data_IF_846528014651
#
_entry.id   IF_846528014651
#
_cell.length_a   1.000
_cell.length_b   1.000
_cell.length_c   1.000
_cell.angle_alpha   90.00
_cell.angle_beta   90.00
_cell.angle_gamma   90.00
#
_symmetry.space_group_name_H-M   'P 1'
#
loop_
_entity.id
_entity.type
_entity.pdbx_description
1 polymer ?
#
# COMPACT_ATOMS: atom_id res chain seq x y z
N UNK A 1 10.69 35.87 -6.25
CA UNK A 1 9.66 35.63 -5.18
C UNK A 1 9.40 34.20 -5.82
N UNK A 2 10.47 32.87 -5.35
CA UNK A 2 10.05 31.84 -6.05
C UNK A 2 10.01 30.96 -4.60
N UNK A 3 8.65 31.09 -4.21
CA UNK A 3 8.45 30.00 -3.05
C UNK A 3 8.77 28.37 -3.48
N UNK A 4 9.78 27.94 -3.25
CA UNK A 4 9.72 26.63 -3.13
C UNK A 4 8.94 25.93 -2.54
N UNK A 5 7.63 25.87 -2.46
CA UNK A 5 7.01 24.73 -1.83
C UNK A 5 7.67 23.89 -0.79
N UNK A 6 7.64 23.98 0.10
CA UNK A 6 8.26 23.51 1.44
C UNK A 6 7.62 22.08 1.12
N UNK A 7 8.69 21.29 1.16
CA UNK A 7 8.48 20.25 1.22
C UNK A 7 6.42 19.61 1.11
N UNK A 8 5.92 19.63 0.51
CA UNK A 8 4.69 18.67 0.63
C UNK A 8 4.97 17.28 1.25
N UNK A 9 5.13 17.36 2.64
CA UNK A 9 5.53 16.28 3.51
C UNK A 9 4.54 15.07 3.07
N UNK A 10 5.48 13.73 2.44
CA UNK A 10 4.09 12.63 2.03
C UNK A 10 4.31 11.85 3.33
N UNK A 11 3.21 11.16 3.50
CA UNK A 11 3.09 9.98 4.21
C UNK A 11 3.91 8.51 3.19
N UNK A 12 5.09 8.17 3.33
CA UNK A 12 5.73 7.27 2.11
C UNK A 12 5.85 5.62 2.94
N UNK A 13 5.03 5.04 2.65
CA UNK A 13 5.40 3.57 2.91
C UNK A 13 6.12 2.46 1.84
N UNK A 14 6.55 1.60 2.15
CA UNK A 14 7.39 0.81 1.16
C UNK A 14 7.47 -0.86 1.97
N UNK A 15 7.08 -1.86 1.31
CA UNK A 15 6.80 -3.09 1.07
C UNK A 15 8.31 -3.89 0.61
N UNK A 16 9.27 -4.52 1.29
CA UNK A 16 10.10 -4.98 0.01
C UNK A 16 11.05 -6.06 0.35
N UNK A 17 11.56 -7.30 -0.49
CA UNK A 17 12.48 -8.45 0.31
C UNK A 17 11.08 -9.64 0.88
N UNK A 18 11.89 -10.02 1.33
CA UNK A 18 11.27 -10.95 2.50
C UNK A 18 10.84 -9.59 3.40
N UNK A 19 8.82 -9.36 3.42
CA UNK A 19 8.38 -8.45 3.31
C UNK A 19 8.85 -7.60 4.47
N UNK A 20 9.82 -6.44 4.16
CA UNK A 20 10.28 -5.47 5.45
C UNK A 20 9.44 -4.60 5.20
N UNK A 21 8.37 -3.89 5.96
CA UNK A 21 7.51 -2.56 5.86
C UNK A 21 8.24 -1.85 6.71
N UNK A 22 9.33 -0.74 5.74
CA UNK A 22 9.09 0.70 6.30
C UNK A 22 8.20 1.81 6.31
N UNK A 23 7.28 1.67 7.79
CA UNK A 23 6.11 2.83 7.95
C UNK A 23 6.09 4.03 7.24
N UNK A 24 5.28 4.98 7.05
CA UNK A 24 5.08 6.28 7.24
C UNK A 24 6.11 6.68 8.15
N UNK A 25 6.42 6.81 8.84
CA UNK A 25 7.19 7.21 10.54
C UNK A 25 8.60 6.48 10.82
N UNK A 26 8.74 5.75 9.43
CA UNK A 26 10.32 4.80 9.36
C UNK A 26 10.56 3.65 10.41
N UNK A 27 9.45 3.27 11.03
CA UNK A 27 9.32 1.77 11.80
C UNK A 27 10.05 1.21 10.58
N UNK A 28 10.56 -0.34 10.61
CA UNK A 28 11.18 -1.27 9.71
C UNK A 28 10.05 -2.79 10.93
N UNK A 29 9.24 -2.86 10.10
CA UNK A 29 8.92 -4.25 10.38
C UNK A 29 9.19 -5.39 9.56
N UNK A 30 8.84 -6.54 10.15
CA UNK A 30 9.56 -7.84 9.68
C UNK A 30 8.54 -8.94 9.46
N UNK A 31 8.40 -9.62 8.38
CA UNK A 31 6.78 -10.21 7.73
C UNK A 31 7.22 -11.35 7.57
N UNK A 32 6.90 -12.42 8.21
CA UNK A 32 7.13 -13.76 7.80
C UNK A 32 5.72 -14.32 7.20
N UNK A 33 6.07 -15.18 5.78
CA UNK A 33 5.43 -16.19 5.54
C UNK A 33 4.11 -15.92 4.39
N UNK A 34 3.35 -16.81 3.60
CA UNK A 34 2.49 -16.36 2.66
C UNK A 34 1.39 -15.92 2.76
N UNK A 35 0.93 -14.88 2.75
CA UNK A 35 -0.58 -14.16 2.95
C UNK A 35 -0.38 -13.04 2.11
N UNK A 36 -2.10 -12.25 2.58
CA UNK A 36 -2.28 -11.13 2.26
C UNK A 36 -2.68 -10.27 3.38
N UNK A 37 -1.92 -9.38 3.03
CA UNK A 37 -1.93 -8.45 3.79
C UNK A 37 -2.59 -7.16 3.73
N UNK A 38 -2.93 -6.13 4.35
CA UNK A 38 -3.77 -4.77 4.36
C UNK A 38 -2.00 -3.89 4.54
N UNK A 39 -1.96 -3.10 4.29
CA UNK A 39 -0.36 -2.23 3.94
C UNK A 39 -1.14 -0.55 4.10
N UNK A 40 -2.25 -0.15 3.54
CA UNK A 40 -2.53 0.88 4.11
C UNK A 40 -4.14 1.11 3.60
N UNK A 41 -4.42 1.38 4.82
CA UNK A 41 -6.31 2.12 4.42
C UNK A 41 -6.67 3.19 5.06
N UNK A 42 -7.96 3.64 4.21
CA UNK A 42 -8.26 4.82 5.18
C UNK A 42 -9.08 4.27 6.47
N UNK A 43 -9.48 4.44 7.52
CA UNK A 43 -9.87 4.51 8.99
C UNK A 43 -11.28 5.07 8.42
N UNK A 44 -11.86 6.31 7.94
CA UNK A 44 -12.95 6.63 7.84
C UNK A 44 -13.94 5.99 6.32
N UNK A 45 -14.30 4.97 6.02
CA UNK A 45 -15.20 3.69 4.97
C UNK A 45 -16.34 5.07 4.55
N UNK A 46 -16.23 5.85 4.97
CA UNK A 46 -17.44 6.64 4.37
C UNK A 46 -16.80 8.27 3.93
N UNK A 47 -15.48 8.44 3.41
CA UNK A 47 -14.87 9.45 3.24
C UNK A 47 -14.94 8.86 1.56
N UNK A 48 -14.96 10.04 0.51
CA UNK A 48 -15.03 10.02 -0.84
C UNK A 48 -13.84 9.14 -1.41
N UNK A 49 -12.85 9.35 -0.64
CA UNK A 49 -11.44 9.17 -0.80
C UNK A 49 -10.83 7.69 0.00
N UNK A 50 -11.78 6.60 0.82
CA UNK A 50 -11.85 5.80 1.52
C UNK A 50 -10.96 4.74 0.47
N UNK A 51 -9.82 4.16 0.91
CA UNK A 51 -9.16 3.20 -0.16
C UNK A 51 -8.86 2.09 0.95
N UNK A 52 -7.84 1.30 0.04
CA UNK A 52 -7.22 -0.30 1.40
C UNK A 52 -6.13 -0.50 0.03
N UNK A 53 -5.76 -0.56 0.41
CA UNK A 53 -4.26 -1.05 -0.22
C UNK A 53 -3.51 -2.19 0.27
N UNK A 54 -3.73 -3.58 -0.66
CA UNK A 54 -3.73 -4.57 0.01
C UNK A 54 -2.44 -5.38 -0.89
N UNK A 55 -1.70 -6.20 -0.12
CA UNK A 55 -0.47 -6.81 -0.73
C UNK A 55 -0.26 -8.72 -0.65
N UNK A 56 -0.40 -9.23 -1.48
CA UNK A 56 -0.06 -10.66 -2.09
C UNK A 56 1.43 -11.15 -1.96
N UNK A 57 2.29 -11.96 -0.73
CA UNK A 57 3.10 -12.72 -0.50
C UNK A 57 3.30 -14.24 -1.33
N UNK A 58 4.43 -14.46 -1.56
CA UNK A 58 4.71 -15.64 -2.12
C UNK A 58 5.71 -16.24 -2.07
N UNK A 59 6.20 -17.56 -1.70
CA UNK A 59 7.17 -18.16 -1.71
C UNK A 59 8.44 -17.88 -2.60
N UNK A 60 9.49 -17.99 -2.65
CA UNK A 60 10.31 -17.99 -4.10
C UNK A 60 11.40 -18.87 -3.95
N UNK A 61 11.25 -19.81 -4.91
CA UNK A 61 12.68 -20.54 -4.70
C UNK A 61 12.40 -21.42 -3.38
N UNK A 62 13.20 -22.37 -3.25
CA UNK A 62 13.61 -22.86 -1.62
C UNK A 62 14.25 -22.01 -0.57
N UNK A 63 13.98 -20.49 -0.61
CA UNK A 63 14.67 -19.88 0.08
C UNK A 63 13.47 -19.76 1.55
N UNK A 64 13.71 -19.60 2.47
CA UNK A 64 12.74 -19.25 3.79
C UNK A 64 11.83 -17.92 3.81
N UNK A 65 12.27 -17.18 2.60
CA UNK A 65 11.26 -15.84 2.38
C UNK A 65 10.37 -15.58 1.56
N UNK A 66 9.58 -14.69 1.82
CA UNK A 66 8.50 -14.42 0.62
C UNK A 66 8.50 -12.95 0.09
N UNK A 67 8.01 -13.02 -0.78
CA UNK A 67 8.16 -11.48 -1.86
C UNK A 67 6.97 -11.00 -2.41
N UNK A 68 6.23 -9.48 -2.52
CA UNK A 68 4.89 -9.25 -2.86
C UNK A 68 4.97 -9.89 -3.98
N UNK A 69 4.01 -10.28 -4.42
CA UNK A 69 3.45 -10.97 -5.73
C UNK A 69 2.22 -10.35 -6.96
N UNK A 70 1.45 -9.81 -5.87
CA UNK A 70 0.13 -8.55 -6.00
C UNK A 70 -0.15 -7.54 -5.41
N UNK A 71 -0.08 -6.43 -5.57
CA UNK A 71 -0.47 -5.22 -5.01
C UNK A 71 -2.00 -5.34 -5.37
N UNK A 72 -2.97 -5.19 -4.52
CA UNK A 72 -4.44 -4.44 -4.78
C UNK A 72 -4.65 -3.38 -4.09
N UNK A 73 -5.48 -2.14 -4.91
CA UNK A 73 -5.86 -0.96 -4.77
C UNK A 73 -7.19 -0.63 -5.09
N UNK A 74 -7.70 -0.74 -4.01
CA UNK A 74 -9.58 -0.45 -4.16
C UNK A 74 -9.79 1.19 -3.46
N UNK A 75 -10.49 1.50 -4.33
CA UNK A 75 -10.93 2.70 -4.27
C UNK A 75 -12.11 2.81 -4.96
N UNK A 76 -13.07 3.89 -4.37
CA UNK A 76 -14.54 3.20 -4.82
C UNK A 76 -14.88 1.78 -4.88
N UNK A 77 -15.41 1.19 -5.74
CA UNK A 77 -16.30 0.12 -6.29
C UNK A 77 -15.29 -0.43 -7.11
N UNK A 78 -13.86 -0.13 -7.37
CA UNK A 78 -12.78 -0.99 -8.11
C UNK A 78 -11.98 -0.81 -7.88
N UNK A 79 -11.60 -2.45 -8.05
CA UNK A 79 -9.76 -2.65 -7.44
C UNK A 79 -9.35 -2.72 -8.67
N UNK A 80 -8.15 -1.98 -8.50
CA UNK A 80 -6.97 -2.01 -9.91
C UNK A 80 -5.38 -3.00 -9.21
N UNK A 81 -5.21 -3.58 -9.74
CA UNK A 81 -4.26 -4.17 -9.63
C UNK A 81 -2.75 -4.79 -10.36
N UNK A 82 -1.68 -4.58 -9.67
CA UNK A 82 -0.55 -4.88 -10.37
C UNK A 82 0.09 -6.19 -9.24
N UNK A 83 0.41 -7.19 -11.00
CA UNK A 83 0.73 -8.14 -10.69
C UNK A 83 2.82 -8.23 -10.93
N UNK A 84 3.04 -9.72 -10.24
CA UNK A 84 4.19 -9.84 -10.42
C UNK A 84 4.68 -9.71 -12.25
N UNK A 85 5.72 -9.44 -12.90
CA UNK A 85 5.59 -8.87 -14.01
C UNK A 85 5.49 -7.86 -14.88
N UNK A 86 4.33 -6.82 -13.83
CA UNK A 86 4.10 -5.92 -14.20
C UNK A 86 2.81 -5.80 -14.90
N UNK A 87 1.99 -6.87 -15.18
CA UNK A 87 0.72 -6.86 -15.43
C UNK A 87 -0.65 -6.03 -14.73
N UNK A 88 -1.50 -5.58 -15.49
CA UNK A 88 -2.22 -4.66 -14.71
C UNK A 88 -3.83 -5.29 -14.94
N UNK A 89 -4.25 -5.21 -13.92
CA UNK A 89 -5.98 -5.82 -14.20
C UNK A 89 -6.81 -4.47 -13.40
N UNK A 90 -7.89 -4.56 -14.21
CA UNK A 90 -9.01 -3.34 -13.48
C UNK A 90 -10.08 -4.33 -13.11
N UNK A 91 -10.84 -4.42 -12.27
CA UNK A 91 -11.87 -6.01 -11.91
C UNK A 91 -11.47 -6.92 -12.31
N UNK A 92 -9.78 -7.33 -12.43
CA UNK A 92 -9.52 -9.01 -12.96
C UNK A 92 -9.41 -9.01 -14.09
N UNK A 93 -9.98 -8.08 -15.02
CA UNK A 93 -9.61 -7.85 -15.96
C UNK A 93 -8.58 -7.36 -16.87
N UNK A 94 -7.23 -8.37 -17.75
CA UNK A 94 -6.25 -7.78 -18.06
C UNK A 94 -6.54 -6.35 -18.62
N UNK A 95 -5.73 -5.54 -18.38
CA UNK A 95 -5.15 -3.98 -19.32
C UNK A 95 -4.24 -3.58 -20.02
N UNK A 96 -3.84 -3.14 -20.78
CA UNK A 96 -2.34 -2.31 -21.20
C UNK A 96 -2.28 -1.21 -20.65
N UNK A 97 -1.08 -0.82 -20.45
CA UNK A 97 -0.46 0.50 -20.01
C UNK A 97 0.20 1.04 -20.88
N UNK A 98 -0.03 2.49 -20.92
CA UNK A 98 -0.56 3.17 -19.82
C UNK A 98 -2.34 3.46 -19.84
N UNK A 99 -3.25 3.91 -18.84
CA UNK A 99 -4.28 4.08 -19.12
C UNK A 99 -4.80 5.59 -18.40
N UNK A 100 -5.54 6.30 -18.93
CA UNK A 100 -6.15 7.17 -18.22
C UNK A 100 -7.57 7.07 -17.99
N UNK A 101 -8.56 7.48 -17.09
CA UNK A 101 -9.46 6.97 -16.58
C UNK A 101 -9.80 7.90 -15.83
N UNK A 102 -10.30 9.17 -16.86
CA UNK A 102 -10.20 10.16 -16.21
C UNK A 102 -11.83 10.64 -15.41
N UNK A 103 -12.72 9.27 -15.87
CA UNK A 103 -14.04 9.84 -14.76
C UNK A 103 -13.84 9.09 -13.57
N UNK A 104 -12.97 8.54 -13.42
CA UNK A 104 -12.59 7.92 -11.97
C UNK A 104 -11.50 8.25 -11.22
N UNK A 105 -10.64 9.46 -11.80
CA UNK A 105 -9.38 9.63 -11.38
C UNK A 105 -8.40 9.43 -11.54
N UNK A 106 -8.75 8.18 -12.33
CA UNK A 106 -7.18 7.24 -11.88
C UNK A 106 -6.00 7.24 -13.30
N UNK A 107 -4.80 7.66 -13.11
CA UNK A 107 -3.75 7.40 -14.16
C UNK A 107 -2.74 6.31 -13.67
N UNK A 108 -2.45 5.39 -14.79
CA UNK A 108 -1.95 4.06 -14.89
C UNK A 108 -0.42 4.41 -15.73
N UNK A 109 0.22 4.02 -15.18
CA UNK A 109 1.74 4.60 -16.04
C UNK A 109 2.83 4.19 -15.44
N UNK A 110 3.54 3.74 -16.35
CA UNK A 110 4.85 2.91 -16.22
C UNK A 110 5.81 4.45 -15.93
N UNK A 111 6.54 4.14 -15.09
CA UNK A 111 7.43 5.41 -14.04
C UNK A 111 8.81 4.11 -14.06
N UNK A 112 10.14 4.74 -14.36
CA UNK A 112 11.42 4.29 -14.59
C UNK A 112 10.73 2.63 -14.44
N UNK A 113 11.02 1.77 -13.43
CA UNK A 113 10.88 0.42 -13.39
C UNK A 113 9.50 -0.44 -12.73
N UNK A 114 8.50 0.90 -12.27
CA UNK A 114 7.66 0.16 -11.60
C UNK A 114 6.28 0.68 -12.60
N UNK A 115 5.27 0.11 -12.22
CA UNK A 115 3.80 0.45 -12.23
C UNK A 115 3.40 1.24 -11.54
N UNK A 116 2.76 2.70 -11.49
CA UNK A 116 2.16 3.27 -10.53
C UNK A 116 0.39 3.43 -11.02
N UNK A 117 -0.34 3.71 -10.03
CA UNK A 117 -1.38 3.93 -9.93
C UNK A 117 -1.72 4.74 -9.21
N UNK A 118 -1.96 6.03 -9.72
CA UNK A 118 -2.41 7.30 -9.08
C UNK A 118 -3.95 7.45 -9.69
N UNK A 119 -3.81 8.04 -7.83
CA UNK A 119 -5.75 8.68 -7.87
C UNK A 119 -5.69 10.23 -7.71
N UNK A 120 -5.72 10.82 -9.11
CA UNK A 120 -5.07 12.34 -8.65
C UNK A 120 -6.36 12.94 -8.03
N UNK A 121 -7.50 12.79 -7.61
CA UNK A 121 -8.27 13.47 -6.35
C UNK A 121 -7.63 13.49 -5.42
N UNK A 122 -7.43 11.98 -5.07
CA UNK A 122 -6.96 11.88 -3.65
C UNK A 122 -5.72 11.77 -3.56
N UNK A 123 -4.76 12.24 -4.19
CA UNK A 123 -3.44 12.00 -4.13
C UNK A 123 -2.81 11.04 -3.93
N UNK A 124 -3.37 9.98 -3.96
CA UNK A 124 -2.69 8.54 -3.75
C UNK A 124 -2.24 8.27 -4.86
N UNK A 125 -0.89 7.54 -4.31
CA UNK A 125 0.39 6.79 -5.67
C UNK A 125 0.50 5.39 -4.76
N UNK A 126 -0.27 4.47 -5.38
CA UNK A 126 0.10 2.78 -5.32
C UNK A 126 1.53 2.62 -6.47
N UNK A 127 2.68 1.96 -6.26
CA UNK A 127 3.53 1.29 -7.40
C UNK A 127 3.92 0.39 -7.06
N UNK A 128 4.08 -0.60 -7.97
CA UNK A 128 4.61 -1.65 -7.80
C UNK A 128 5.58 -2.24 -8.68
N UNK A 129 7.23 -2.71 -8.70
CA UNK A 129 8.37 -2.99 -9.80
C UNK A 129 7.70 -3.95 -10.37
N UNK A 130 6.99 -5.07 -10.21
CA UNK A 130 6.43 -6.34 -10.72
C UNK A 130 7.47 -7.31 -10.12
N UNK A 131 8.43 -6.89 -9.08
CA UNK A 131 9.05 -8.22 -8.75
C UNK A 131 8.84 -8.09 -7.03
N UNK A 132 9.40 -7.56 -6.67
CA UNK A 132 9.11 -7.06 -5.16
C UNK A 132 8.58 -5.87 -4.27
N UNK A 133 9.27 -4.99 -5.04
CA UNK A 133 9.09 -3.85 -4.23
C UNK A 133 7.27 -3.00 -4.54
N UNK A 134 6.69 -2.86 -3.33
CA UNK A 134 5.37 -2.26 -3.50
C UNK A 134 5.44 -0.58 -2.62
N UNK A 135 5.14 0.48 -3.31
CA UNK A 135 4.97 1.49 -1.90
C UNK A 135 3.63 2.41 -2.25
N UNK A 136 3.57 3.11 -1.38
CA UNK A 136 1.77 3.30 -0.92
C UNK A 136 2.76 5.00 -0.64
N UNK A 137 2.27 6.44 -1.34
CA UNK A 137 2.29 7.23 -1.03
C UNK A 137 1.64 8.14 -1.06
N UNK A 138 1.14 9.44 0.52
CA UNK A 138 -0.40 9.86 0.26
C UNK A 138 -0.01 11.34 0.72
N UNK A 139 -0.53 12.94 0.84
CA UNK A 139 -0.05 14.07 1.58
C UNK A 139 -0.05 13.64 3.01
N UNK A 140 0.79 13.94 3.74
CA UNK A 140 0.64 14.12 5.23
C UNK A 140 -0.33 15.30 5.33
N UNK A 141 -0.94 16.44 5.06
CA UNK A 141 -1.53 17.57 5.65
C UNK A 141 -3.19 16.69 5.35
N UNK A 142 -3.56 15.55 4.41
CA UNK A 142 -4.41 14.72 4.12
C UNK A 142 -4.71 13.43 4.68
N UNK A 143 -3.94 13.08 5.47
CA UNK A 143 -3.78 11.64 5.51
C UNK A 143 -3.25 11.06 6.69
N UNK A 144 -2.47 12.48 7.59
CA UNK A 144 -1.73 12.03 9.10
C UNK A 144 -2.96 11.55 10.04
N UNK A 145 -2.61 10.63 10.71
CA UNK A 145 -3.69 9.97 11.69
C UNK A 145 -5.00 9.39 11.29
N UNK A 146 -5.02 9.80 9.89
CA UNK A 146 -6.52 8.76 9.26
C UNK A 146 -6.52 7.95 8.69
N UNK A 147 -5.46 7.13 8.35
CA UNK A 147 -4.44 6.13 8.01
C UNK A 147 -4.13 4.81 8.85
N UNK A 148 -4.48 3.39 8.74
CA UNK A 148 -4.75 2.34 9.48
C UNK A 148 -3.89 1.29 8.29
N UNK A 149 -3.22 0.15 8.77
CA UNK A 149 -2.56 -1.17 8.07
C UNK A 149 -1.07 -1.24 8.58
N UNK A 150 -0.28 -2.16 7.86
CA UNK A 150 1.16 -2.50 8.27
C UNK A 150 1.62 -1.07 8.24
N UNK A 151 1.69 -0.33 7.35
CA UNK A 151 2.21 0.95 7.26
C UNK A 151 2.21 2.24 7.74
N UNK A 152 0.87 1.92 9.21
CA UNK A 152 1.11 2.88 10.29
C UNK A 152 0.44 3.93 10.23
N UNK A 153 0.33 5.13 10.78
CA UNK A 153 -0.71 6.04 10.96
C UNK A 153 -0.30 7.19 10.37
N UNK A 154 0.84 7.66 10.11
CA UNK A 154 1.49 8.86 9.39
C UNK A 154 1.31 9.73 10.70
N UNK A 155 1.60 10.03 11.61
CA UNK A 155 1.29 10.92 12.94
C UNK A 155 2.52 11.40 13.18
N UNK A 156 3.96 11.00 12.92
CA UNK A 156 5.39 11.40 13.12
C UNK A 156 5.54 10.64 14.68
N UNK A 157 4.75 9.36 14.85
CA UNK A 157 5.13 8.78 15.86
C UNK A 157 5.85 7.58 15.71
N UNK A 158 7.11 7.54 15.47
CA UNK A 158 7.68 5.75 15.29
C UNK A 158 7.61 4.64 16.10
N UNK A 159 6.98 4.80 17.53
CA UNK A 159 6.76 4.00 18.66
C UNK A 159 5.54 3.79 18.09
N UNK A 160 4.82 3.66 18.27
CA UNK A 160 2.98 4.06 17.51
C UNK A 160 2.57 3.10 16.30
N UNK A 161 3.91 2.86 15.74
CA UNK A 161 3.88 1.82 14.08
C UNK A 161 4.09 0.90 14.66
N UNK A 162 4.65 0.42 15.76
CA UNK A 162 5.02 -1.02 16.18
C UNK A 162 3.72 -2.00 17.32
N UNK A 163 2.75 -0.84 17.57
CA UNK A 163 1.44 -1.10 18.24
C UNK A 163 0.41 -2.18 17.51
N UNK A 164 -0.69 -2.58 17.53
CA UNK A 164 -1.43 -3.18 16.87
C UNK A 164 -2.72 -2.30 16.98
N UNK A 165 -4.07 -2.30 15.94
CA UNK A 165 -5.30 -1.15 16.24
C UNK A 165 -5.78 -1.41 17.96
N UNK A 166 -5.71 -2.04 18.84
CA UNK A 166 -5.54 -2.03 19.91
C UNK A 166 -4.53 -1.21 20.80
N UNK A 167 -3.77 -0.67 20.59
CA UNK A 167 -2.49 -0.26 21.23
C UNK A 167 -1.91 -1.10 21.89
N UNK A 168 -1.69 -2.37 21.99
CA UNK A 168 -1.06 -3.06 22.63
C UNK A 168 0.44 -3.21 21.91
N UNK A 169 1.64 -3.40 22.28
CA UNK A 169 3.00 -3.84 21.31
C UNK A 169 3.06 -5.58 20.82
N UNK A 170 2.97 -5.24 19.39
CA UNK A 170 1.96 -6.30 18.78
C UNK A 170 3.59 -6.65 18.56
N UNK A 171 3.43 -8.63 18.98
CA UNK A 171 4.49 -9.73 18.54
C UNK A 171 3.40 -10.16 16.96
N UNK A 172 4.34 -9.80 16.08
CA UNK A 172 4.66 -8.93 14.92
C UNK A 172 3.01 -8.50 14.62
N UNK A 173 2.93 -6.76 14.30
CA UNK A 173 2.07 -6.50 13.98
C UNK A 173 0.90 -7.16 12.78
N UNK A 174 1.86 -7.36 11.64
CA UNK A 174 1.66 -8.60 10.99
C UNK A 174 0.15 -9.34 10.93
N UNK A 175 0.24 -9.67 12.46
CA UNK A 175 -0.62 -11.32 12.32
C UNK A 175 -2.06 -10.51 12.30
N UNK A 176 -2.44 -9.07 13.47
CA UNK A 176 -3.43 -8.23 13.35
C UNK A 176 -4.19 -7.65 12.07
N UNK A 177 -3.05 -7.65 10.40
CA UNK A 177 -3.42 -7.31 9.33
C UNK A 177 -3.28 -8.39 8.66
N UNK A 178 -3.56 -9.42 8.60
CA UNK A 178 -3.50 -10.64 8.02
C UNK A 178 -4.95 -10.82 7.58
N UNK A 179 -5.20 -10.81 6.09
CA UNK A 179 -6.18 -11.59 5.32
C UNK A 179 -6.38 -13.22 5.48
N UNK A 180 -8.03 -13.44 6.45
CA UNK A 180 -8.03 -15.25 5.71
C UNK A 180 -8.59 -15.18 4.48
N UNK A 181 -8.36 -16.26 3.72
CA UNK A 181 -9.07 -16.98 2.50
C UNK A 181 -10.26 -16.31 2.65
N UNK A 182 -11.41 -16.10 3.08
CA UNK A 182 -12.59 -15.09 3.11
C UNK A 182 -12.58 -13.61 2.46
N UNK A 183 -11.31 -12.75 3.19
CA UNK A 183 -10.82 -11.67 3.20
C UNK A 183 -10.83 -11.08 4.36
N UNK A 184 -11.99 -11.97 4.75
CA UNK A 184 -11.43 -11.22 6.27
C UNK A 184 -9.87 -10.93 7.63
N UNK A 185 -10.50 -9.84 8.20
CA UNK A 185 -9.07 -10.08 9.29
C UNK A 185 -9.01 -11.53 10.31
N UNK A 186 -7.80 -12.07 10.22
CA UNK A 186 -7.25 -13.50 11.19
C UNK A 186 -7.10 -13.03 12.40
#
# INVERSE_FOLDING_TARGET
MFSFDLFSEMCRCVSAGDPHIRTTDGAMLHVMGVCKYILSELKDTKDPCAYTVETTTEKRNSRPVSYNKRVDFTIGNVVYSILKGSDVMIDGQLVPVPQNLDAENIVITREERSIVIRHTKCEIDVSYDGRHKVMVQAPFSTYSGRVTGMCGNCNRDKEDDYMDGDGNLAKPRALHYRLGQNGNLR
#
